data_IF_251828350351
#
_entry.id   IF_251828350351
#
_cell.length_a   1.000
_cell.length_b   1.000
_cell.length_c   1.000
_cell.angle_alpha   90.00
_cell.angle_beta   90.00
_cell.angle_gamma   90.00
#
_symmetry.space_group_name_H-M   'P 1'
#
loop_
_entity.id
_entity.type
_entity.pdbx_description
1 polymer ?
#
# COMPACT_ATOMS: atom_id res chain seq x y z
N UNK A 1 -26.32 -11.39 56.38
CA UNK A 1 -25.22 -10.72 56.32
C UNK A 1 -25.33 -9.70 54.53
N UNK A 2 -26.09 -8.45 55.37
CA UNK A 2 -25.88 -6.78 54.44
C UNK A 2 -25.20 -5.49 54.98
N UNK A 3 -23.98 -5.98 54.81
CA UNK A 3 -23.38 -4.50 54.82
C UNK A 3 -23.89 -3.67 53.80
N UNK A 4 -24.75 -2.91 54.66
CA UNK A 4 -25.63 -1.53 53.44
C UNK A 4 -24.36 -0.54 53.01
N UNK A 5 -23.59 0.22 51.96
CA UNK A 5 -22.58 0.73 51.48
C UNK A 5 -23.42 2.37 51.87
N UNK A 6 -23.16 3.06 53.10
CA UNK A 6 -24.17 3.84 53.27
C UNK A 6 -23.67 5.62 52.03
N UNK A 7 -22.97 5.18 51.82
CA UNK A 7 -22.48 6.48 50.50
C UNK A 7 -23.63 6.02 49.51
N UNK A 8 -23.78 5.32 49.13
CA UNK A 8 -24.38 4.91 47.47
C UNK A 8 -25.99 5.18 47.67
N UNK A 9 -26.41 5.63 49.08
CA UNK A 9 -27.49 5.96 49.14
C UNK A 9 -27.73 7.38 49.21
N UNK A 10 -27.13 8.07 49.52
CA UNK A 10 -26.82 9.97 48.74
C UNK A 10 -26.84 9.71 48.13
N UNK A 11 -26.73 9.25 46.63
CA UNK A 11 -26.59 9.34 45.27
C UNK A 11 -28.21 9.25 44.76
N UNK A 12 -28.49 8.58 45.20
CA UNK A 12 -30.02 7.82 45.38
C UNK A 12 -31.31 10.07 45.00
N UNK A 13 -31.94 10.28 43.74
CA UNK A 13 -32.16 11.75 44.03
C UNK A 13 -33.60 11.57 43.71
N UNK A 14 -34.47 10.50 43.77
CA UNK A 14 -35.96 10.00 43.83
C UNK A 14 -36.37 9.32 45.51
N UNK A 15 -37.45 10.17 46.14
CA UNK A 15 -37.61 9.48 47.50
C UNK A 15 -38.28 8.05 47.14
N UNK A 16 -37.81 7.42 48.03
CA UNK A 16 -38.25 5.96 48.04
C UNK A 16 -39.64 5.62 48.56
N UNK A 17 -40.10 5.18 47.76
CA UNK A 17 -41.73 4.35 48.20
C UNK A 17 -41.56 3.35 49.72
N UNK A 18 -42.78 3.41 50.01
CA UNK A 18 -42.88 2.95 51.29
C UNK A 18 -42.74 1.45 50.99
N UNK A 19 -42.19 0.48 52.40
CA UNK A 19 -41.57 -0.77 51.94
C UNK A 19 -42.99 -1.79 51.60
N UNK A 20 -44.30 -1.29 52.33
CA UNK A 20 -45.62 -2.06 52.05
C UNK A 20 -46.09 -2.32 50.76
N UNK A 21 -45.35 -1.28 50.17
CA UNK A 21 -45.87 -1.11 48.68
C UNK A 21 -45.10 -1.89 47.55
N UNK A 22 -43.90 -2.63 47.99
CA UNK A 22 -42.45 -3.21 47.77
C UNK A 22 -42.80 -4.68 47.88
N UNK A 23 -43.54 -5.34 46.60
CA UNK A 23 -42.66 -6.96 46.88
C UNK A 23 -41.72 -6.87 46.01
N UNK A 24 -40.40 -7.42 46.30
CA UNK A 24 -38.97 -8.16 46.28
C UNK A 24 -39.29 -9.42 46.18
N UNK A 25 -39.59 -10.05 44.53
CA UNK A 25 -39.30 -11.64 44.27
C UNK A 25 -38.09 -12.28 43.91
N UNK A 26 -37.37 -12.97 44.09
CA UNK A 26 -36.59 -13.42 44.19
C UNK A 26 -35.98 -13.72 42.89
N UNK A 27 -37.19 -14.56 41.85
CA UNK A 27 -36.65 -14.56 40.54
C UNK A 27 -36.86 -13.36 39.51
N UNK A 28 -37.47 -12.37 39.99
CA UNK A 28 -37.80 -11.14 39.43
C UNK A 28 -36.47 -10.11 39.45
N UNK A 29 -35.25 -10.45 40.46
CA UNK A 29 -34.20 -9.88 40.81
C UNK A 29 -33.03 -10.38 39.99
N UNK A 30 -33.39 -11.94 39.72
CA UNK A 30 -32.25 -12.70 39.11
C UNK A 30 -32.46 -12.42 37.52
N UNK A 31 -33.64 -12.04 37.06
CA UNK A 31 -34.28 -11.57 35.28
C UNK A 31 -33.55 -10.43 35.46
N UNK A 32 -33.86 -9.82 36.35
CA UNK A 32 -32.98 -8.34 36.41
C UNK A 32 -31.23 -7.58 36.44
N UNK A 33 -31.04 -8.56 37.51
CA UNK A 33 -28.88 -8.67 37.13
C UNK A 33 -28.77 -9.20 35.79
N UNK A 34 -30.16 -10.40 35.54
CA UNK A 34 -28.71 -11.37 33.89
C UNK A 34 -29.42 -10.34 32.82
N UNK A 35 -30.54 -9.19 32.91
CA UNK A 35 -30.60 -8.56 31.52
C UNK A 35 -29.84 -7.04 31.87
N UNK A 36 -29.37 -6.59 32.74
CA UNK A 36 -28.23 -5.77 33.12
C UNK A 36 -27.03 -6.35 33.06
N UNK A 37 -26.27 -7.53 33.20
CA UNK A 37 -25.09 -8.05 32.40
C UNK A 37 -25.11 -7.91 30.82
N UNK A 38 -26.50 -8.57 30.36
CA UNK A 38 -26.14 -8.50 28.75
C UNK A 38 -26.44 -7.06 28.34
N UNK A 39 -27.10 -5.95 28.93
CA UNK A 39 -26.62 -4.73 28.08
C UNK A 39 -24.96 -4.31 28.85
N UNK A 40 -24.83 -4.41 29.44
CA UNK A 40 -23.26 -4.30 29.93
C UNK A 40 -22.79 -4.70 28.33
N UNK A 41 -22.74 -5.95 28.35
CA UNK A 41 -21.67 -6.77 27.17
C UNK A 41 -22.15 -6.25 26.04
N UNK A 42 -23.14 -5.95 25.93
CA UNK A 42 -23.54 -5.33 24.30
C UNK A 42 -23.17 -4.03 24.12
N UNK A 43 -23.43 -3.14 25.10
CA UNK A 43 -22.68 -2.07 25.28
C UNK A 43 -21.28 -1.21 25.33
N UNK A 44 -20.33 -2.53 25.96
CA UNK A 44 -18.75 -2.65 25.81
C UNK A 44 -18.65 -3.38 24.37
N UNK A 45 -19.43 -4.20 23.70
CA UNK A 45 -19.27 -4.73 22.43
C UNK A 45 -18.94 -3.70 21.36
N UNK A 46 -20.22 -2.65 21.25
CA UNK A 46 -20.50 -1.86 20.62
C UNK A 46 -19.14 -0.39 20.91
N UNK A 47 -19.30 -0.16 21.57
CA UNK A 47 -18.04 1.09 22.47
C UNK A 47 -16.86 0.31 21.98
N UNK A 48 -16.15 -0.73 21.94
CA UNK A 48 -15.22 -1.47 21.13
C UNK A 48 -15.61 -1.40 19.76
N UNK A 49 -16.20 -1.76 18.65
CA UNK A 49 -16.62 -1.63 17.61
C UNK A 49 -16.48 -0.34 17.21
N UNK A 50 -17.17 0.27 17.87
CA UNK A 50 -17.16 2.45 17.56
C UNK A 50 -16.07 3.05 17.96
N UNK A 51 -15.56 2.40 18.40
CA UNK A 51 -14.04 2.36 18.75
C UNK A 51 -12.87 2.51 17.48
N UNK A 52 -13.04 1.61 16.87
CA UNK A 52 -12.29 0.66 15.91
C UNK A 52 -12.48 2.09 14.77
N UNK A 53 -11.31 2.96 14.09
CA UNK A 53 -11.44 3.52 13.01
C UNK A 53 -11.63 2.58 12.53
N UNK A 54 -12.65 3.06 11.51
CA UNK A 54 -12.60 2.37 10.12
C UNK A 54 -12.24 3.44 8.81
N UNK A 55 -11.45 3.36 7.93
CA UNK A 55 -10.81 4.39 7.02
C UNK A 55 -11.90 4.47 5.70
N UNK A 56 -12.64 5.77 5.30
CA UNK A 56 -14.02 5.68 4.70
C UNK A 56 -13.16 6.43 3.34
N UNK A 57 -12.64 5.62 1.96
CA UNK A 57 -12.29 6.16 0.57
C UNK A 57 -14.10 6.96 0.19
N UNK A 58 -13.92 8.11 -0.34
CA UNK A 58 -14.78 8.52 -0.84
C UNK A 58 -14.27 9.52 -2.09
N UNK A 59 -15.17 9.48 -3.24
CA UNK A 59 -14.57 10.11 -4.32
C UNK A 59 -15.07 11.38 -4.49
N UNK A 60 -13.71 12.24 -5.16
CA UNK A 60 -13.87 13.48 -5.32
C UNK A 60 -13.74 14.19 -6.57
N UNK A 61 -14.33 15.24 -7.04
CA UNK A 61 -13.89 15.85 -8.49
C UNK A 61 -12.22 15.87 -8.17
N UNK A 62 -11.61 15.73 -9.55
CA UNK A 62 -10.19 16.57 -9.51
C UNK A 62 -9.73 17.70 -10.12
N UNK A 63 -9.54 18.43 -9.43
CA UNK A 63 -9.81 19.84 -9.72
C UNK A 63 -8.11 20.16 -10.36
N UNK A 64 -7.35 19.10 -10.64
CA UNK A 64 -5.70 19.58 -10.74
C UNK A 64 -5.14 18.81 -11.87
N UNK A 65 -5.92 18.74 -12.99
CA UNK A 65 -5.87 17.97 -14.22
C UNK A 65 -4.50 18.28 -15.02
N UNK A 66 -4.74 19.53 -15.07
CA UNK A 66 -3.06 19.96 -15.80
C UNK A 66 -1.72 19.80 -15.02
N UNK A 67 -2.01 19.24 -13.86
CA UNK A 67 -0.86 19.25 -13.27
C UNK A 67 -0.06 17.80 -13.88
N UNK A 68 1.27 17.93 -13.85
CA UNK A 68 1.86 17.00 -14.48
C UNK A 68 2.25 15.62 -13.38
N UNK A 69 2.20 14.39 -14.24
CA UNK A 69 2.30 13.03 -13.31
C UNK A 69 3.81 12.99 -13.26
N UNK A 70 4.55 12.56 -11.87
CA UNK A 70 5.56 12.09 -11.87
C UNK A 70 5.66 10.29 -11.63
N UNK A 71 6.00 10.12 -12.30
CA UNK A 71 6.51 8.45 -12.73
C UNK A 71 7.57 7.99 -12.21
N UNK A 72 7.66 7.37 -10.95
CA UNK A 72 9.02 6.77 -10.67
C UNK A 72 8.87 5.19 -11.30
N UNK A 73 10.19 5.52 -11.42
CA UNK A 73 10.67 3.60 -12.52
C UNK A 73 12.12 3.42 -11.78
N UNK A 74 12.16 2.19 -11.58
CA UNK A 74 13.11 1.42 -11.20
C UNK A 74 13.11 0.07 -11.86
N UNK A 75 13.35 -0.20 -12.44
CA UNK A 75 13.48 -1.76 -13.06
C UNK A 75 14.63 -2.67 -13.53
N UNK A 76 14.79 -3.72 -13.72
CA UNK A 76 16.06 -4.39 -13.83
C UNK A 76 15.82 -5.19 -15.44
N UNK A 77 16.43 -4.92 -16.44
CA UNK A 77 15.76 -5.68 -17.90
C UNK A 77 17.39 -6.87 -18.44
N UNK A 78 16.64 -7.99 -18.99
CA UNK A 78 17.55 -8.48 -19.34
C UNK A 78 18.57 -8.53 -20.36
N UNK A 79 19.09 -7.51 -20.76
CA UNK A 79 19.79 -7.23 -21.41
C UNK A 79 20.62 -5.60 -21.43
N UNK A 80 21.79 -5.61 -22.40
CA UNK A 80 22.72 -4.97 -22.20
C UNK A 80 22.38 -3.60 -22.24
N UNK A 81 23.21 -2.32 -21.33
CA UNK A 81 22.33 -0.91 -21.77
C UNK A 81 22.48 -0.39 -22.85
N UNK A 82 23.43 -0.66 -23.91
CA UNK A 82 23.85 -0.02 -25.43
C UNK A 82 22.27 -0.30 -26.46
N UNK A 83 21.73 -1.75 -25.89
CA UNK A 83 20.61 -2.61 -26.44
C UNK A 83 19.08 -1.87 -26.24
N UNK A 84 19.00 -1.26 -25.13
CA UNK A 84 17.75 -1.64 -23.88
C UNK A 84 17.39 0.49 -24.49
N UNK A 85 15.95 0.78 -24.99
CA UNK A 85 15.74 1.85 -25.08
C UNK A 85 14.64 1.62 -23.96
N UNK A 86 14.27 2.99 -23.45
CA UNK A 86 13.12 3.59 -23.00
C UNK A 86 12.26 4.61 -23.34
N UNK A 87 11.10 4.34 -23.99
CA UNK A 87 10.93 5.53 -24.22
C UNK A 87 8.46 5.64 -23.96
N UNK A 88 8.94 6.91 -24.05
CA UNK A 88 7.05 7.23 -23.18
C UNK A 88 6.37 7.98 -24.49
N UNK A 89 5.16 7.48 -25.12
CA UNK A 89 4.49 8.01 -25.79
C UNK A 89 2.99 8.28 -25.04
N UNK A 90 2.92 10.04 -25.42
CA UNK A 90 1.91 10.03 -25.08
C UNK A 90 0.42 10.70 -26.23
N UNK A 91 -0.59 10.87 -26.40
CA UNK A 91 -1.33 11.43 -27.25
C UNK A 91 -1.15 12.87 -27.65
N UNK A 92 -0.09 13.62 -27.06
CA UNK A 92 0.41 14.67 -27.40
C UNK A 92 1.64 14.71 -28.55
N UNK A 93 2.00 13.45 -28.22
CA UNK A 93 3.32 13.15 -29.72
C UNK A 93 4.06 13.53 -29.18
N UNK A 94 4.68 14.06 -28.34
CA UNK A 94 5.94 15.10 -27.61
C UNK A 94 6.89 13.42 -27.09
N UNK A 95 8.21 13.72 -28.18
CA UNK A 95 9.34 12.62 -27.49
C UNK A 95 9.55 13.09 -26.04
N UNK A 96 10.53 11.99 -25.70
CA UNK A 96 10.67 11.55 -24.08
C UNK A 96 11.91 12.38 -23.75
N UNK A 97 12.84 13.12 -24.61
CA UNK A 97 13.61 14.64 -24.27
C UNK A 97 13.31 15.74 -23.46
N UNK A 98 11.35 15.88 -23.30
CA UNK A 98 10.87 16.77 -22.69
C UNK A 98 10.26 16.57 -21.06
N UNK A 99 11.11 15.35 -21.39
CA UNK A 99 10.25 14.39 -19.68
C UNK A 99 11.03 14.06 -18.65
N UNK A 100 12.20 14.24 -19.00
CA UNK A 100 13.55 13.34 -18.41
C UNK A 100 13.72 12.17 -18.90
N UNK A 101 15.46 12.03 -18.79
CA UNK A 101 15.89 10.86 -18.69
C UNK A 101 15.84 9.66 -17.99
N UNK A 102 15.79 8.48 -18.21
CA UNK A 102 15.91 7.13 -17.06
C UNK A 102 17.55 7.29 -17.17
N UNK A 103 18.15 6.76 -16.02
CA UNK A 103 19.71 6.50 -15.58
C UNK A 103 20.06 4.97 -15.82
N UNK A 104 20.54 4.89 -16.59
CA UNK A 104 21.04 3.49 -17.06
C UNK A 104 21.87 2.83 -16.80
N UNK A 105 22.21 1.76 -15.58
CA UNK A 105 23.11 1.08 -14.90
C UNK A 105 23.29 0.09 -14.98
N UNK A 106 24.58 -0.81 -15.44
CA UNK A 106 24.83 -1.84 -15.97
C UNK A 106 24.59 -3.21 -14.42
N UNK A 107 24.11 -3.61 -14.66
CA UNK A 107 24.05 -4.71 -13.32
C UNK A 107 23.83 -6.55 -14.07
N UNK A 108 23.46 -7.13 -12.95
CA UNK A 108 23.64 -8.72 -13.16
C UNK A 108 21.88 -8.96 -13.10
N UNK A 109 21.06 -9.27 -14.07
CA UNK A 109 20.01 -10.03 -13.93
C UNK A 109 19.64 -11.12 -12.90
N UNK A 110 20.78 -12.02 -12.57
CA UNK A 110 20.56 -13.54 -11.77
C UNK A 110 20.43 -12.54 -10.18
N UNK A 111 19.87 -12.60 -9.19
CA UNK A 111 19.60 -12.41 -7.74
C UNK A 111 20.54 -13.18 -7.12
N UNK A 112 21.36 -13.32 -6.12
CA UNK A 112 22.03 -13.74 -5.17
C UNK A 112 20.50 -14.16 -4.19
N UNK A 113 20.76 -15.73 -3.91
CA UNK A 113 19.50 -16.10 -2.95
C UNK A 113 19.19 -15.18 -1.82
N UNK A 114 19.63 -14.72 -1.36
CA UNK A 114 18.80 -13.41 -0.24
C UNK A 114 18.37 -12.55 -1.06
N UNK A 115 18.98 -12.08 -1.62
CA UNK A 115 17.70 -10.80 -3.15
C UNK A 115 16.59 -11.11 -3.60
N UNK A 116 16.70 -12.72 -3.65
CA UNK A 116 15.70 -13.32 -4.57
C UNK A 116 14.78 -13.73 -3.24
N UNK A 117 14.84 -14.02 -2.29
CA UNK A 117 14.17 -14.37 -0.94
C UNK A 117 13.39 -12.95 -0.82
N UNK A 118 13.82 -11.81 -0.36
CA UNK A 118 13.37 -10.46 -0.82
C UNK A 118 12.73 -9.78 -1.80
N UNK A 119 13.05 -10.07 -3.01
CA UNK A 119 12.35 -10.18 -4.43
C UNK A 119 11.07 -10.90 -4.43
N UNK A 120 10.91 -11.94 -4.25
CA UNK A 120 9.70 -12.67 -4.21
C UNK A 120 9.00 -12.52 -2.92
N UNK A 121 8.93 -11.83 -1.46
CA UNK A 121 8.29 -11.47 -0.70
C UNK A 121 7.79 -10.27 -0.57
N UNK A 122 8.73 -9.19 -1.49
CA UNK A 122 8.23 -8.09 -1.96
C UNK A 122 6.58 -8.18 -3.12
N UNK A 123 7.15 -9.32 -3.96
CA UNK A 123 6.09 -9.04 -5.19
C UNK A 123 4.71 -9.72 -4.60
N UNK A 124 5.02 -10.81 -3.44
CA UNK A 124 3.60 -11.37 -3.15
C UNK A 124 3.09 -10.81 -2.18
N UNK A 125 3.73 -9.48 -1.46
CA UNK A 125 3.02 -8.29 -1.02
C UNK A 125 2.11 -7.37 -1.80
N UNK A 126 3.08 -6.85 -2.84
CA UNK A 126 2.23 -6.48 -3.81
C UNK A 126 1.43 -6.50 -4.41
N UNK A 127 1.70 -7.93 -4.82
CA UNK A 127 -0.05 -8.66 -5.39
C UNK A 127 -1.03 -8.48 -4.13
N UNK A 128 -0.63 -8.67 -3.19
CA UNK A 128 -1.91 -8.85 -2.28
C UNK A 128 -2.45 -7.56 -1.60
N UNK A 129 -1.59 -6.45 -1.95
CA UNK A 129 -1.57 -4.57 -1.86
C UNK A 129 -3.07 -4.65 -2.97
N UNK A 130 -2.65 -4.88 -4.50
CA UNK A 130 -3.51 -4.59 -5.41
C UNK A 130 -4.28 -5.45 -5.59
N UNK A 131 -4.74 -6.77 -5.03
CA UNK A 131 -5.50 -7.62 -5.05
C UNK A 131 -7.00 -7.88 -3.89
N UNK A 132 -6.65 -7.20 -3.09
CA UNK A 132 -7.37 -7.19 -1.82
C UNK A 132 -7.84 -5.66 -1.67
N UNK A 133 -9.07 -5.16 -2.08
CA UNK A 133 -9.86 -4.25 -1.72
C UNK A 133 -9.29 -3.55 -0.64
N UNK A 134 -9.08 -2.30 0.15
CA UNK A 134 -8.65 -1.77 1.20
C UNK A 134 -7.91 -2.93 2.08
N UNK A 135 -6.38 -3.48 1.58
CA UNK A 135 -5.61 -3.63 2.52
C UNK A 135 -4.74 -3.29 2.84
N UNK A 136 -4.18 -1.89 2.49
CA UNK A 136 -3.37 -0.78 2.28
C UNK A 136 -3.19 -0.47 3.93
N UNK A 137 -4.18 0.09 4.77
CA UNK A 137 -4.25 0.28 6.14
C UNK A 137 -3.86 -0.76 6.49
N UNK A 138 -5.03 -2.21 6.71
CA UNK A 138 -4.27 -3.42 7.22
C UNK A 138 -3.33 -3.60 7.37
N UNK A 139 -2.50 -3.20 6.12
CA UNK A 139 -0.84 -3.39 6.21
C UNK A 139 -0.07 -2.61 6.99
N UNK A 140 -0.36 -0.85 6.99
CA UNK A 140 0.61 0.21 7.35
C UNK A 140 0.18 0.47 8.95
N UNK A 141 -0.75 -0.03 9.23
CA UNK A 141 -0.96 0.00 10.64
C UNK A 141 -1.17 -1.10 11.82
N UNK A 142 -0.41 -2.45 11.12
CA UNK A 142 -0.55 -3.39 12.43
C UNK A 142 1.43 -3.62 12.06
N UNK A 143 1.56 -3.63 13.74
CA UNK A 143 2.74 -3.35 14.40
C UNK A 143 3.71 -3.98 13.74
N UNK A 144 3.66 -5.27 13.00
CA UNK A 144 5.09 -6.18 12.13
C UNK A 144 5.30 -5.20 10.76
N UNK A 145 4.52 -4.28 10.14
CA UNK A 145 4.68 -3.94 8.53
C UNK A 145 6.36 -2.59 8.61
N UNK A 146 6.37 -2.11 9.55
CA UNK A 146 7.14 -0.82 9.78
C UNK A 146 8.47 -1.66 9.52
N UNK A 147 8.90 -3.21 10.62
CA UNK A 147 9.39 -3.75 10.72
C UNK A 147 10.01 -4.49 9.01
N UNK A 148 9.08 -5.09 8.11
CA UNK A 148 9.59 -5.70 6.88
C UNK A 148 10.17 -4.55 5.87
N UNK A 149 9.60 -3.29 6.27
CA UNK A 149 9.88 -2.00 4.97
C UNK A 149 11.13 -1.79 5.40
N UNK A 150 11.50 -1.72 6.91
CA UNK A 150 13.13 -1.34 7.60
C UNK A 150 14.26 -2.36 7.37
N UNK A 151 13.81 -2.92 7.06
CA UNK A 151 14.85 -4.58 6.38
C UNK A 151 15.54 -4.72 5.19
N UNK A 152 15.37 -4.12 4.54
CA UNK A 152 16.06 -4.32 2.60
C UNK A 152 17.45 -3.99 2.90
N UNK A 153 18.17 -4.96 3.84
CA UNK A 153 20.07 -4.75 3.10
C UNK A 153 19.87 -4.42 1.84
N UNK A 154 20.39 -3.30 1.12
CA UNK A 154 20.87 -3.17 -0.28
C UNK A 154 22.17 -4.10 -0.17
N UNK A 155 22.11 -5.34 -0.75
CA UNK A 155 22.98 -6.56 -0.50
C UNK A 155 23.98 -5.85 -1.64
N UNK A 156 25.03 -5.26 -0.85
CA UNK A 156 26.46 -5.22 -1.81
C UNK A 156 27.43 -6.15 -2.55
N UNK A 157 26.86 -7.04 -2.71
CA UNK A 157 26.75 -8.38 -3.12
C UNK A 157 27.01 -8.10 -4.57
N UNK A 158 27.86 -7.81 -5.01
CA UNK A 158 28.31 -8.12 -6.93
C UNK A 158 28.00 -9.34 -7.32
N UNK A 159 27.23 -9.84 -8.17
CA UNK A 159 27.49 -11.10 -8.67
C UNK A 159 28.54 -11.35 -9.53
N UNK A 160 29.41 -12.60 -9.70
CA UNK A 160 30.83 -12.32 -10.10
C UNK A 160 30.66 -12.72 -11.51
N UNK A 161 31.27 -11.74 -12.56
CA UNK A 161 30.84 -11.62 -13.98
C UNK A 161 31.10 -10.36 -14.44
N UNK A 162 30.56 -10.66 -15.90
CA UNK A 162 30.20 -8.97 -16.99
C UNK A 162 28.93 -8.51 -16.80
N UNK A 163 28.32 -7.63 -16.36
CA UNK A 163 26.57 -7.06 -16.44
C UNK A 163 26.36 -7.84 -17.93
N UNK A 164 25.43 -8.51 -17.37
CA UNK A 164 24.71 -8.85 -18.49
C UNK A 164 23.08 -8.51 -18.30
N UNK A 165 22.89 -7.37 -17.76
CA UNK A 165 21.48 -6.64 -17.51
C UNK A 165 21.63 -5.21 -17.41
N UNK A 166 20.47 -4.27 -17.82
CA UNK A 166 20.64 -2.60 -17.46
C UNK A 166 19.49 -2.69 -16.38
N UNK A 167 19.72 -2.22 -15.49
CA UNK A 167 18.63 -1.24 -14.67
C UNK A 167 18.48 -0.15 -14.97
N UNK A 168 17.35 0.64 -15.08
CA UNK A 168 16.73 1.52 -15.55
C UNK A 168 16.20 1.76 -14.31
N UNK A 169 16.57 3.30 -14.12
CA UNK A 169 15.99 3.93 -12.51
C UNK A 169 16.00 5.51 -12.96
N UNK A 170 15.09 6.21 -12.28
CA UNK A 170 14.65 7.62 -12.21
C UNK A 170 13.61 8.16 -12.14
N UNK A 171 12.85 9.15 -12.13
CA UNK A 171 11.76 9.73 -12.29
C UNK A 171 11.42 10.73 -13.39
N UNK A 172 10.72 10.57 -14.12
CA UNK A 172 9.82 10.55 -15.29
C UNK A 172 8.75 11.98 -15.05
N UNK A 173 8.50 13.34 -15.52
CA UNK A 173 7.92 14.02 -15.17
C UNK A 173 6.83 14.32 -16.75
N UNK A 174 5.35 13.51 -16.97
CA UNK A 174 4.51 13.23 -17.56
C UNK A 174 3.62 14.34 -17.79
N UNK A 175 3.00 14.36 -18.63
CA UNK A 175 1.74 14.91 -18.98
C UNK A 175 0.68 13.86 -17.93
N UNK A 176 -0.62 14.51 -17.31
CA UNK A 176 -1.48 13.56 -16.94
C UNK A 176 -2.69 12.64 -17.81
N UNK A 177 -2.33 12.53 -18.85
CA UNK A 177 -3.17 11.96 -19.95
C UNK A 177 -2.82 10.51 -20.72
N UNK A 178 -3.33 10.03 -21.19
CA UNK A 178 -3.46 8.38 -21.65
C UNK A 178 -1.88 8.76 -22.38
N UNK A 179 -1.14 7.93 -22.45
CA UNK A 179 0.19 7.40 -23.22
C UNK A 179 0.49 6.02 -22.80
N UNK A 180 1.94 5.41 -23.02
CA UNK A 180 2.87 4.37 -23.50
C UNK A 180 3.68 4.42 -22.67
N UNK A 181 4.31 3.91 -21.97
CA UNK A 181 5.77 3.78 -21.38
C UNK A 181 5.83 2.46 -21.94
N UNK A 182 7.26 1.75 -22.92
CA UNK A 182 7.41 0.90 -23.53
C UNK A 182 8.83 0.86 -23.25
N UNK A 183 9.62 -0.33 -23.43
CA UNK A 183 10.72 -1.06 -23.18
C UNK A 183 10.91 -1.53 -24.74
N UNK A 184 12.03 -1.23 -25.29
CA UNK A 184 12.10 -1.87 -26.84
C UNK A 184 13.67 -2.19 -26.49
N UNK A 185 14.10 -3.05 -27.49
CA UNK A 185 15.79 -3.74 -28.15
C UNK A 185 15.89 -2.10 -29.30
N UNK A 186 16.88 -1.43 -28.71
CA UNK A 186 17.68 -0.50 -29.60
C UNK A 186 17.14 0.88 -28.65
N UNK A 187 17.92 1.97 -28.87
CA UNK A 187 17.74 3.11 -28.63
C UNK A 187 16.58 3.90 -29.45
N UNK A 188 15.94 4.78 -28.65
CA UNK A 188 14.72 5.43 -30.13
C UNK A 188 15.52 6.42 -31.14
N UNK A 189 15.39 6.57 -31.61
CA UNK A 189 15.64 7.77 -32.85
C UNK A 189 14.28 8.74 -33.39
N UNK A 190 14.05 9.86 -32.76
CA UNK A 190 13.09 10.83 -33.29
C UNK A 190 12.93 11.25 -35.22
N UNK A 191 12.89 10.58 -35.64
CA UNK A 191 12.31 11.10 -36.79
C UNK A 191 11.26 12.00 -36.83
N UNK A 192 11.22 13.12 -37.88
CA UNK A 192 10.00 14.05 -37.68
C UNK A 192 8.87 13.49 -37.83
N UNK A 193 8.53 11.99 -38.39
CA UNK A 193 7.17 11.74 -39.07
C UNK A 193 6.91 10.68 -38.23
N UNK A 194 7.41 9.71 -37.70
CA UNK A 194 7.13 8.03 -36.48
C UNK A 194 8.62 7.81 -35.84
N UNK A 195 8.00 7.37 -34.82
CA UNK A 195 8.99 7.26 -33.58
C UNK A 195 9.38 5.61 -34.37
N UNK A 196 10.82 5.42 -34.32
CA UNK A 196 11.36 4.04 -34.57
C UNK A 196 12.60 3.90 -33.46
N UNK A 197 12.45 2.58 -33.64
CA UNK A 197 13.41 2.19 -32.27
C UNK A 197 14.66 1.41 -33.60
N UNK A 198 15.56 1.85 -33.58
CA UNK A 198 16.80 1.01 -34.11
C UNK A 198 17.64 -0.02 -33.60
N UNK A 199 17.16 -1.05 -33.86
CA UNK A 199 18.50 -2.38 -33.29
C UNK A 199 19.39 -2.27 -34.20
N UNK A 200 20.04 -2.08 -33.67
CA UNK A 200 21.56 -1.51 -34.60
C UNK A 200 22.24 -3.41 -34.76
N UNK A 201 22.19 -3.96 -35.85
CA UNK A 201 21.97 -5.75 -35.95
C UNK A 201 23.00 -6.01 -34.88
N UNK A 202 22.80 -6.87 -34.01
CA UNK A 202 23.07 -7.73 -33.37
C UNK A 202 24.66 -8.75 -34.09
N UNK A 203 25.36 -8.34 -34.43
CA UNK A 203 26.69 -9.46 -34.62
C UNK A 203 26.88 -10.00 -33.56
N UNK A 204 26.60 -11.22 -33.52
CA UNK A 204 27.29 -12.21 -32.86
C UNK A 204 27.62 -12.37 -31.15
N UNK A 205 26.89 -12.68 -30.27
CA UNK A 205 27.02 -12.93 -28.83
C UNK A 205 26.37 -14.21 -28.97
N UNK A 206 26.07 -15.53 -29.82
CA UNK A 206 26.06 -16.89 -28.57
C UNK A 206 27.00 -17.26 -28.81
#
# INVERSE_FOLDING_TARGET
>A
MRRRFKNVEKIDIFPKVQEEYTQSTASGGTVSILSFIVIIVLVVTEIRYYSASQLKFEYSVDHDIDSKLKINVDLTVAMPCSAVGADILDVTNQNTETFGELEEEPSHFELSMPQRVQWETMQRINIYIREEYHAIQDLIWKDGYTNILRGLPVGNEVAPGRPNACRLHGSLEVNKVSGNFHITAGKHIPPPCCHAHISAFFKGFW
#
